data_IF_698335492961
#
_entry.id   IF_698335492961
#
_cell.length_a   1.000
_cell.length_b   1.000
_cell.length_c   1.000
_cell.angle_alpha   90.00
_cell.angle_beta   90.00
_cell.angle_gamma   90.00
#
_symmetry.space_group_name_H-M   'P 1'
#
loop_
_entity.id
_entity.type
_entity.pdbx_description
1 polymer ?
#
# COMPACT_ATOMS: atom_id res chain seq x y z
N UNK A 1 -14.76 -8.35 8.41
CA UNK A 1 -14.16 -9.72 7.86
C UNK A 1 -13.10 -9.84 7.15
N UNK A 2 -11.86 -10.61 7.37
CA UNK A 2 -11.46 -10.99 6.05
C UNK A 2 -11.57 -12.18 5.40
N UNK A 3 -12.20 -12.29 4.64
CA UNK A 3 -12.07 -14.18 4.17
C UNK A 3 -11.08 -14.16 3.29
N UNK A 4 -10.61 -14.75 3.67
CA UNK A 4 -9.18 -15.31 3.99
C UNK A 4 -8.97 -16.74 5.01
N UNK A 5 -7.86 -17.80 4.83
CA UNK A 5 -7.36 -18.64 5.72
C UNK A 5 -6.18 -18.36 5.98
N UNK A 6 -5.96 -18.33 7.34
CA UNK A 6 -4.30 -18.19 7.74
C UNK A 6 -3.43 -18.42 7.16
N UNK A 7 -3.91 -19.80 6.32
CA UNK A 7 -2.01 -20.25 5.27
C UNK A 7 -2.11 -19.44 4.05
N UNK A 8 -3.26 -18.93 3.99
CA UNK A 8 -2.71 -17.95 2.30
C UNK A 8 -2.05 -16.37 2.47
N UNK A 9 -1.71 -16.44 4.09
CA UNK A 9 -1.17 -14.88 4.60
C UNK A 9 -2.13 -13.89 3.46
N UNK A 10 -0.98 -13.21 2.24
CA UNK A 10 -1.67 -12.42 1.02
C UNK A 10 -1.49 -12.64 -0.18
N UNK A 11 -1.25 -14.46 -0.11
CA UNK A 11 -0.97 -14.95 -1.67
C UNK A 11 -2.64 -15.36 -1.95
N UNK A 12 -2.82 -15.72 -3.49
CA UNK A 12 -4.24 -16.39 -3.52
C UNK A 12 -5.37 -14.83 -3.64
N UNK A 13 -6.59 -15.59 -3.87
CA UNK A 13 -7.61 -14.45 -3.55
C UNK A 13 -8.71 -14.97 -2.87
N UNK A 14 -9.17 -13.48 -2.31
CA UNK A 14 -10.49 -13.60 -1.34
C UNK A 14 -11.23 -14.13 -1.75
N UNK A 15 -11.83 -14.95 -0.29
CA UNK A 15 -13.13 -15.57 -0.69
C UNK A 15 -14.37 -14.53 -0.18
N UNK A 16 -15.00 -14.37 -1.80
CA UNK A 16 -15.93 -13.63 -1.58
C UNK A 16 -17.26 -14.61 -1.14
N UNK A 17 -17.25 -15.77 -1.78
CA UNK A 17 -18.85 -16.81 -1.31
C UNK A 17 -18.50 -16.61 -0.06
N UNK A 18 -17.51 -17.21 0.92
CA UNK A 18 -17.74 -16.54 2.62
C UNK A 18 -17.95 -15.84 2.80
N UNK A 19 -17.10 -14.74 2.20
CA UNK A 19 -18.28 -13.07 2.66
C UNK A 19 -19.45 -12.57 2.54
N UNK A 20 -19.89 -12.97 1.44
CA UNK A 20 -21.11 -12.98 0.81
C UNK A 20 -21.95 -13.84 1.99
N UNK A 21 -22.16 -14.91 2.69
CA UNK A 21 -22.74 -15.95 3.09
C UNK A 21 -22.49 -15.18 4.66
N UNK A 22 -20.89 -14.43 5.18
CA UNK A 22 -20.91 -14.33 6.95
C UNK A 22 -21.87 -12.87 6.10
N UNK A 23 -22.34 -12.08 5.32
CA UNK A 23 -23.00 -10.59 5.27
C UNK A 23 -24.01 -11.43 5.19
N UNK A 24 -24.73 -11.90 4.58
CA UNK A 24 -26.42 -12.85 4.79
C UNK A 24 -26.60 -12.94 6.09
N UNK A 25 -26.05 -13.63 6.78
CA UNK A 25 -25.89 -14.12 8.04
C UNK A 25 -25.74 -13.54 9.33
N UNK A 26 -24.72 -12.22 8.88
CA UNK A 26 -24.55 -11.68 10.35
C UNK A 26 -25.40 -10.90 11.08
N UNK A 27 -25.59 -11.17 12.57
CA UNK A 27 -26.93 -9.98 13.01
C UNK A 27 -26.04 -8.88 13.14
N UNK A 28 -24.52 -8.75 12.97
CA UNK A 28 -24.21 -7.36 13.59
C UNK A 28 -23.56 -6.84 12.06
N UNK A 29 -23.39 -5.34 11.84
CA UNK A 29 -22.67 -4.72 10.71
C UNK A 29 -20.84 -5.33 10.80
N UNK A 30 -21.11 -5.55 9.34
CA UNK A 30 -19.67 -6.23 8.74
C UNK A 30 -19.13 -5.17 8.48
N UNK A 31 -17.56 -5.12 8.39
CA UNK A 31 -16.45 -4.57 7.89
C UNK A 31 -16.05 -4.78 7.07
N UNK A 32 -15.62 -5.22 5.22
CA UNK A 32 -14.75 -5.96 4.83
C UNK A 32 -13.48 -5.69 4.77
N UNK A 33 -12.76 -6.70 4.41
CA UNK A 33 -11.43 -6.51 4.92
C UNK A 33 -10.58 -7.00 3.49
N UNK A 34 -10.20 -6.81 2.35
CA UNK A 34 -9.48 -7.44 1.67
C UNK A 34 -9.14 -6.98 0.27
N UNK A 35 -8.06 -7.08 -0.36
CA UNK A 35 -7.58 -6.62 -1.51
C UNK A 35 -7.83 -5.26 -2.07
N UNK A 36 -8.30 -4.56 -1.52
CA UNK A 36 -8.84 -3.48 -2.42
C UNK A 36 -7.74 -1.90 -2.58
N UNK A 37 -7.12 -1.59 -3.87
CA UNK A 37 -5.85 -1.46 -3.98
C UNK A 37 -6.56 0.32 -4.83
N UNK A 38 -8.05 0.74 -4.97
CA UNK A 38 -8.21 1.44 -5.49
C UNK A 38 -9.29 1.98 -5.31
N UNK A 39 -9.90 3.42 -5.47
CA UNK A 39 -11.39 3.59 -5.25
C UNK A 39 -12.67 3.06 -5.81
N UNK A 40 -11.83 2.68 -7.27
CA UNK A 40 -12.96 1.56 -8.18
C UNK A 40 -13.62 0.12 -7.26
N UNK A 41 -12.39 -0.41 -6.79
CA UNK A 41 -12.55 -1.83 -6.04
C UNK A 41 -13.38 -1.51 -5.00
N UNK A 42 -13.56 -0.15 -4.07
CA UNK A 42 -14.60 -0.14 -3.03
C UNK A 42 -15.98 0.38 -3.84
N UNK A 43 -15.97 1.10 -5.12
CA UNK A 43 -17.67 1.19 -5.47
C UNK A 43 -18.13 -0.46 -6.59
N UNK A 44 -17.44 -0.85 -6.45
CA UNK A 44 -17.22 -2.53 -7.29
C UNK A 44 -17.91 -3.24 -6.06
N UNK A 45 -17.33 -3.10 -4.70
CA UNK A 45 -17.72 -4.40 -3.72
C UNK A 45 -18.91 -3.64 -2.87
N UNK A 46 -19.22 -1.85 -2.76
CA UNK A 46 -20.34 -1.67 -2.48
C UNK A 46 -21.32 -1.93 -3.46
N UNK A 47 -21.53 -1.95 -4.84
CA UNK A 47 -22.59 -2.50 -5.68
C UNK A 47 -22.80 -3.52 -5.36
N UNK A 48 -21.80 -4.89 -4.91
CA UNK A 48 -22.11 -6.36 -5.13
C UNK A 48 -22.59 -6.27 -3.97
N UNK A 49 -22.00 -5.21 -2.87
CA UNK A 49 -23.09 -5.98 -1.13
C UNK A 49 -23.61 -4.26 -0.91
N UNK A 50 -24.86 -4.47 -1.08
CA UNK A 50 -25.77 -3.02 -0.63
C UNK A 50 -26.01 -2.83 0.19
N UNK A 51 -25.90 -2.38 1.51
CA UNK A 51 -25.93 -1.92 2.60
C UNK A 51 -24.30 -2.63 3.65
N UNK A 52 -23.51 -2.25 2.49
CA UNK A 52 -22.20 -2.76 3.86
C UNK A 52 -21.65 -1.46 3.91
N UNK A 53 -21.67 -1.41 5.41
CA UNK A 53 -21.27 0.36 5.86
C UNK A 53 -19.98 0.42 6.21
N UNK A 54 -18.68 -0.42 5.99
CA UNK A 54 -17.27 -0.30 6.31
C UNK A 54 -16.40 -1.41 5.51
N UNK A 55 -15.50 -0.48 4.95
CA UNK A 55 -14.15 -1.33 4.04
C UNK A 55 -13.29 -0.93 5.25
N UNK A 56 -12.44 -1.89 4.93
CA UNK A 56 -10.93 -1.33 5.62
C UNK A 56 -9.97 -1.57 4.45
N UNK A 57 -9.37 -0.61 4.64
CA UNK A 57 -7.80 -0.51 3.32
C UNK A 57 -6.42 -0.59 4.08
N UNK A 58 -5.80 -1.03 3.55
CA UNK A 58 -4.33 -1.67 4.44
C UNK A 58 -3.24 -1.22 3.04
N UNK A 59 -2.96 -2.15 2.44
CA UNK A 59 -2.02 -2.07 2.01
C UNK A 59 -1.69 -1.07 0.48
N UNK A 60 -2.86 -1.16 -0.02
CA UNK A 60 -3.76 0.06 -0.90
C UNK A 60 -2.97 1.36 -0.60
N UNK A 61 -3.54 2.07 0.57
CA UNK A 61 -3.27 3.35 1.47
C UNK A 61 -1.35 3.48 1.55
N UNK A 62 -1.01 2.11 1.52
CA UNK A 62 0.20 2.08 2.03
C UNK A 62 1.10 2.42 0.68
N UNK A 63 0.07 1.68 -0.54
CA UNK A 63 0.79 1.51 -1.82
C UNK A 63 1.00 3.23 -2.36
N UNK A 64 -0.78 3.51 -2.10
CA UNK A 64 -0.98 4.91 -2.79
C UNK A 64 -1.62 5.83 -1.47
N UNK A 65 -1.22 6.65 -0.83
CA UNK A 65 -1.66 7.51 -0.06
C UNK A 65 -2.82 8.49 -0.11
N UNK A 66 -2.82 9.41 -1.64
CA UNK A 66 -4.11 10.10 -2.07
C UNK A 66 -4.58 8.80 -3.08
N UNK A 67 -4.73 7.53 -2.58
CA UNK A 67 -5.78 6.43 -3.08
C UNK A 67 -7.58 6.99 -3.20
N UNK A 68 -7.91 7.21 -2.35
CA UNK A 68 -9.44 7.92 -1.80
C UNK A 68 -9.46 9.27 -2.91
N UNK A 69 -8.74 9.94 -3.08
CA UNK A 69 -8.37 11.25 -3.71
C UNK A 69 -8.15 11.33 -5.12
N UNK A 70 -8.08 10.41 -5.59
CA UNK A 70 -8.19 10.36 -7.16
C UNK A 70 -6.75 9.66 -7.53
N UNK A 71 -5.48 9.37 -6.12
CA UNK A 71 -4.34 8.53 -6.03
C UNK A 71 -3.30 9.65 -5.84
N UNK A 72 -2.23 9.87 -5.79
CA UNK A 72 -1.11 10.40 -5.09
C UNK A 72 -0.60 11.26 -6.57
N UNK A 73 -0.07 12.55 -6.43
CA UNK A 73 0.57 13.06 -7.41
C UNK A 73 2.03 12.47 -6.66
N UNK A 74 3.01 12.79 -8.07
CA UNK A 74 4.95 12.39 -8.15
C UNK A 74 5.28 13.35 -7.16
N UNK A 75 4.98 14.37 -6.76
CA UNK A 75 6.11 15.44 -5.88
C UNK A 75 5.33 15.35 -4.55
N UNK A 76 3.48 15.02 -4.07
CA UNK A 76 3.22 14.72 -3.11
C UNK A 76 3.91 14.02 -2.55
N UNK A 77 3.76 12.51 -3.61
CA UNK A 77 4.38 11.34 -2.71
C UNK A 77 5.61 11.35 -2.35
N UNK A 78 6.75 12.25 -3.26
CA UNK A 78 8.25 12.32 -2.78
C UNK A 78 8.09 13.01 -1.18
N UNK A 79 7.35 14.19 -1.52
CA UNK A 79 7.69 15.23 -0.08
C UNK A 79 6.50 14.34 1.05
N UNK A 80 5.84 13.63 0.89
CA UNK A 80 5.56 12.31 2.06
C UNK A 80 6.36 11.42 2.33
N UNK A 81 7.02 10.71 1.47
CA UNK A 81 8.43 9.74 1.82
C UNK A 81 9.21 10.57 2.18
N UNK A 82 9.93 11.81 1.85
CA UNK A 82 10.92 12.48 2.44
C UNK A 82 10.90 12.61 3.98
N UNK A 83 9.26 13.17 4.29
CA UNK A 83 9.03 13.88 5.27
C UNK A 83 8.99 12.43 6.63
N UNK A 84 8.39 11.37 6.06
CA UNK A 84 8.53 10.29 6.77
C UNK A 84 10.12 9.76 7.14
N UNK A 85 10.43 9.99 5.73
CA UNK A 85 11.97 9.72 6.37
C UNK A 85 12.31 10.39 7.89
N UNK A 86 12.20 11.75 7.69
CA UNK A 86 12.83 12.63 8.65
C UNK A 86 12.10 12.32 10.17
N UNK A 87 10.62 11.83 10.32
CA UNK A 87 10.23 11.75 11.50
C UNK A 87 10.71 10.13 11.74
N UNK A 88 10.76 8.99 11.04
CA UNK A 88 11.72 7.58 11.53
C UNK A 88 13.28 8.05 11.91
N UNK A 89 13.76 9.07 11.32
CA UNK A 89 14.98 9.66 11.74
C UNK A 89 14.91 9.15 13.05
N UNK A 90 14.10 10.87 13.47
CA UNK A 90 13.36 11.27 14.84
C UNK A 90 13.04 9.83 15.88
N UNK A 91 11.95 9.59 15.36
CA UNK A 91 11.09 8.62 16.45
C UNK A 91 12.44 7.26 16.55
N UNK A 92 12.83 6.82 16.16
CA UNK A 92 13.62 6.05 16.14
C UNK A 92 15.30 5.90 16.47
N UNK A 93 15.92 7.34 16.60
CA UNK A 93 17.13 7.59 17.06
C UNK A 93 18.21 7.20 16.31
N UNK A 94 18.35 6.70 15.23
CA UNK A 94 19.14 5.57 13.81
C UNK A 94 18.47 5.61 12.30
N UNK A 95 19.61 6.03 11.77
CA UNK A 95 19.17 6.04 10.30
C UNK A 95 18.68 4.11 10.18
N UNK A 96 19.34 3.17 10.71
CA UNK A 96 19.31 1.95 10.39
C UNK A 96 18.19 1.51 10.75
N UNK A 97 17.19 1.97 12.19
CA UNK A 97 16.36 1.51 12.45
C UNK A 97 15.32 2.03 11.56
N UNK A 98 14.92 3.71 10.97
CA UNK A 98 14.78 3.73 10.39
C UNK A 98 14.30 4.00 8.55
N UNK A 99 15.23 3.53 8.23
CA UNK A 99 15.61 2.71 6.93
C UNK A 99 15.11 1.89 6.76
N UNK A 100 15.01 0.81 7.41
CA UNK A 100 14.31 -0.60 7.57
C UNK A 100 13.21 -0.65 7.92
N UNK A 101 12.31 0.22 8.58
CA UNK A 101 11.17 0.58 8.44
C UNK A 101 10.39 1.23 7.42
N UNK A 102 11.11 2.02 6.70
CA UNK A 102 10.97 2.69 5.17
C UNK A 102 11.19 1.75 4.20
N UNK A 103 11.45 0.94 4.08
CA UNK A 103 11.72 -0.30 3.04
C UNK A 103 10.92 -1.03 3.23
N UNK A 104 10.36 -1.29 4.20
CA UNK A 104 8.06 -2.22 4.50
C UNK A 104 7.39 -1.14 3.77
N UNK A 105 7.30 0.21 3.73
CA UNK A 105 6.90 1.20 3.02
C UNK A 105 7.12 0.92 1.59
N UNK A 106 8.09 1.07 1.21
CA UNK A 106 8.80 0.96 -0.13
C UNK A 106 8.35 -0.38 -1.01
N UNK A 107 8.68 -1.24 -0.03
CA UNK A 107 8.51 -2.61 -0.56
C UNK A 107 6.44 -2.47 -1.28
N UNK A 108 5.60 -1.49 -0.60
CA UNK A 108 4.32 -2.02 -1.04
C UNK A 108 4.46 -0.73 -2.11
N UNK A 109 4.88 0.60 -2.32
CA UNK A 109 4.61 1.56 -3.22
C UNK A 109 5.20 1.38 -4.22
N UNK A 110 6.85 0.32 -4.35
CA UNK A 110 7.22 0.22 -5.45
C UNK A 110 7.16 -0.20 -7.04
N UNK A 111 5.98 -0.90 -6.25
CA UNK A 111 4.99 -1.45 -7.87
C UNK A 111 4.49 -0.66 -8.46
N UNK A 112 4.12 0.50 -8.43
CA UNK A 112 4.02 1.88 -8.77
C UNK A 112 5.15 2.39 -9.62
N UNK A 113 6.15 2.27 -9.91
CA UNK A 113 6.91 2.73 -10.62
C UNK A 113 7.83 1.74 -11.57
N UNK A 114 7.50 2.10 -12.90
CA UNK A 114 7.58 1.35 -14.18
C UNK A 114 9.18 1.26 -13.78
N UNK A 115 9.52 -0.41 -14.41
CA UNK A 115 10.82 -0.42 -14.41
C UNK A 115 11.72 -0.26 -13.23
N UNK A 116 11.29 -0.62 -11.78
CA UNK A 116 11.92 -0.30 -10.71
C UNK A 116 12.69 -1.50 -10.25
N UNK A 117 12.80 -2.54 -10.73
CA UNK A 117 13.23 -3.86 -10.13
C UNK A 117 14.50 -3.70 -10.22
N UNK A 118 15.32 -3.38 -10.79
CA UNK A 118 16.91 -2.50 -10.50
C UNK A 118 16.94 -1.56 -9.23
N UNK A 119 16.69 -0.79 -9.12
CA UNK A 119 16.71 0.39 -7.89
C UNK A 119 16.43 -0.71 -6.32
N UNK A 120 14.81 -0.84 -7.27
CA UNK A 120 14.34 -2.17 -6.09
C UNK A 120 15.14 -2.75 -5.08
N UNK A 121 16.27 -3.58 -5.97
CA UNK A 121 16.90 -4.27 -5.74
C UNK A 121 18.15 -4.00 -4.98
N UNK A 122 18.37 -2.35 -5.25
CA UNK A 122 19.74 -1.75 -4.95
C UNK A 122 18.93 -1.33 -3.52
N UNK A 123 17.78 -0.67 -3.23
CA UNK A 123 17.05 -0.08 -2.14
C UNK A 123 16.90 -1.00 -0.98
N UNK A 124 16.59 -2.15 -1.05
CA UNK A 124 16.39 -3.09 -0.27
C UNK A 124 17.59 -3.98 0.57
N UNK A 125 19.22 -3.46 -0.51
CA UNK A 125 20.48 -3.75 0.70
C UNK A 125 21.31 -3.04 0.77
N UNK A 126 20.96 -1.91 1.03
CA UNK A 126 21.59 -0.60 1.27
C UNK A 126 21.11 -0.21 2.88
N UNK A 127 22.19 -0.03 3.42
CA UNK A 127 22.32 0.14 4.88
C UNK A 127 23.02 1.71 5.12
N UNK A 128 23.25 2.04 4.30
CA UNK A 128 23.77 3.68 4.16
C UNK A 128 22.65 4.71 3.92
N UNK A 129 22.46 5.67 4.60
CA UNK A 129 21.59 6.83 4.64
C UNK A 129 21.90 7.63 3.47
N UNK A 130 22.80 7.84 2.93
CA UNK A 130 23.36 9.06 1.66
C UNK A 130 22.72 7.89 0.16
N UNK A 131 23.15 6.66 0.29
CA UNK A 131 23.13 5.85 -0.52
C UNK A 131 21.33 5.39 -0.88
N UNK A 132 20.56 5.40 0.17
CA UNK A 132 18.98 5.58 0.53
C UNK A 132 18.84 6.60 -0.19
N UNK A 133 19.21 7.92 0.21
CA UNK A 133 18.46 9.11 -0.43
C UNK A 133 18.87 9.76 -1.77
N UNK A 134 19.89 8.85 -2.47
CA UNK A 134 20.04 8.68 -3.97
C UNK A 134 19.62 7.72 -4.99
N UNK A 135 19.17 6.72 -4.03
CA UNK A 135 18.52 5.69 -4.99
C UNK A 135 16.95 5.91 -4.80
N UNK A 136 16.54 6.59 -3.89
CA UNK A 136 15.15 7.04 -3.51
C UNK A 136 15.01 8.29 -4.47
N UNK A 137 15.67 9.09 -4.66
CA UNK A 137 15.77 10.43 -5.32
C UNK A 137 16.19 9.95 -6.94
N UNK A 138 16.47 8.89 -7.21
CA UNK A 138 16.91 8.46 -8.76
C UNK A 138 15.29 7.78 -9.52
N UNK A 139 14.68 7.13 -8.02
CA UNK A 139 13.53 6.47 -8.53
C UNK A 139 12.24 7.66 -8.61
N UNK A 140 12.25 8.67 -7.89
CA UNK A 140 11.48 9.50 -8.39
C UNK A 140 11.85 10.76 -9.87
N UNK A 141 12.88 10.89 -9.58
CA UNK A 141 13.37 11.61 -10.98
C UNK A 141 13.44 10.66 -12.31
N UNK A 142 13.21 9.51 -12.77
CA UNK A 142 13.52 8.75 -13.68
C UNK A 142 12.53 7.78 -13.77
N UNK A 143 12.03 7.30 -12.95
CA UNK A 143 10.71 5.92 -13.30
C UNK A 143 9.27 6.67 -13.72
N UNK A 144 8.74 6.23 -14.55
CA UNK A 144 7.41 6.33 -14.72
C UNK A 144 6.50 6.23 -13.45
N UNK A 145 5.44 7.24 -12.82
CA UNK A 145 5.00 6.78 -11.58
C UNK A 145 3.61 6.34 -12.41
N UNK A 146 2.97 5.42 -12.16
CA UNK A 146 1.86 4.64 -12.64
C UNK A 146 0.70 5.42 -12.05
N UNK A 147 0.04 5.23 -12.73
CA UNK A 147 -1.52 6.07 -12.36
C UNK A 147 -2.84 4.74 -11.18
N UNK A 148 -3.85 5.20 -11.31
CA UNK A 148 -4.07 4.20 -10.30
C UNK A 148 -4.11 2.62 -10.74
N UNK A 149 -3.82 1.91 -9.25
CA UNK A 149 -3.61 0.43 -9.92
C UNK A 149 -4.82 -0.47 -9.46
N UNK A 150 -5.88 -0.31 -9.98
CA UNK A 150 -7.31 -1.30 -9.93
C UNK A 150 -6.76 -2.63 -10.63
N UNK A 151 -6.38 -3.52 -9.81
CA UNK A 151 -6.05 -5.14 -9.87
C UNK A 151 -7.30 -5.85 -9.40
#
# INVERSE_FOLDING_TARGET
MHPRVRKQFYDGTVDMEMFRYAFENSQNPLCYNGDITCLAGVDALRAQFPGLEAVMLGRGLVADPGMLCGGTEREALRSFMEELLERYLEAFGGSRNAMFRLKENWHMLIGRFEGSEKLWKRLRKTTDLGEYKTITGEIFATLPLLGENCK
#
